data_IF_408505325716
#
_entry.id   IF_408505325716
#
_cell.length_a   1.000
_cell.length_b   1.000
_cell.length_c   1.000
_cell.angle_alpha   90.00
_cell.angle_beta   90.00
_cell.angle_gamma   90.00
#
_symmetry.space_group_name_H-M   'P 1'
#
loop_
_entity.id
_entity.type
_entity.pdbx_description
1 polymer ?
#
# COMPACT_ATOMS: atom_id res chain seq x y z
N UNK A 1 22.80 39.63 20.07
CA UNK A 1 21.56 38.88 20.01
C UNK A 1 22.09 37.61 18.70
N UNK A 2 21.39 36.68 19.64
CA UNK A 2 22.01 35.27 18.72
C UNK A 2 20.97 34.10 18.76
N UNK A 3 19.98 34.38 17.76
CA UNK A 3 18.41 33.67 17.37
C UNK A 3 18.86 32.59 17.13
N UNK A 4 18.46 31.48 18.16
CA UNK A 4 18.56 29.95 18.10
C UNK A 4 17.70 29.56 17.21
N UNK A 5 18.11 28.81 16.04
CA UNK A 5 16.85 28.05 15.24
C UNK A 5 16.74 27.01 15.99
N UNK A 6 15.31 26.87 16.82
CA UNK A 6 15.11 25.48 17.28
C UNK A 6 14.97 24.40 15.57
N UNK A 7 15.60 23.48 15.51
CA UNK A 7 15.33 22.40 14.35
C UNK A 7 14.71 21.16 15.25
N UNK A 8 13.16 21.01 14.92
CA UNK A 8 12.17 20.24 15.22
C UNK A 8 12.68 19.09 14.25
N UNK A 9 13.47 18.08 15.30
CA UNK A 9 13.38 16.55 15.00
C UNK A 9 12.03 15.74 13.99
N UNK A 10 12.02 15.63 13.36
CA UNK A 10 10.74 14.68 12.79
C UNK A 10 11.08 13.46 12.96
N UNK A 11 10.89 12.65 13.65
CA UNK A 11 11.16 11.21 13.79
C UNK A 11 10.44 10.73 13.14
N UNK A 12 10.58 10.28 11.95
CA UNK A 12 11.12 9.04 10.75
C UNK A 12 10.19 7.85 11.33
N UNK A 13 9.14 7.75 12.01
CA UNK A 13 8.70 5.98 12.22
C UNK A 13 8.51 5.76 10.96
N UNK A 14 9.87 4.78 10.59
CA UNK A 14 10.19 4.05 9.42
C UNK A 14 9.56 2.69 9.63
N UNK A 15 7.93 3.11 9.78
CA UNK A 15 7.24 1.59 8.90
C UNK A 15 7.41 0.94 8.11
N UNK A 16 8.58 0.21 8.38
CA UNK A 16 9.38 -1.27 7.70
C UNK A 16 7.91 -1.92 7.09
N UNK A 17 7.34 -1.24 6.25
CA UNK A 17 6.28 -2.39 4.93
C UNK A 17 7.64 -3.41 4.28
N UNK A 18 7.97 -4.59 5.60
CA UNK A 18 8.83 -5.49 4.91
C UNK A 18 7.67 -6.04 3.69
N UNK A 19 8.27 -6.17 2.49
CA UNK A 19 7.87 -6.69 1.78
C UNK A 19 8.15 -8.54 1.56
N UNK A 20 7.19 -9.11 2.08
CA UNK A 20 7.69 -10.88 2.51
C UNK A 20 7.93 -11.46 1.02
N UNK A 21 8.83 -10.50 0.63
CA UNK A 21 9.66 -12.05 -0.37
C UNK A 21 9.26 -13.65 -0.15
N UNK A 22 8.38 -13.93 -1.03
CA UNK A 22 8.13 -15.41 -0.93
C UNK A 22 9.54 -16.21 -0.76
N UNK A 23 10.42 -16.33 0.55
CA UNK A 23 11.00 -17.16 1.00
C UNK A 23 10.45 -18.75 1.22
N UNK A 24 10.44 -19.70 0.01
CA UNK A 24 10.00 -20.94 0.23
C UNK A 24 10.92 -21.17 1.07
N UNK A 25 10.13 -21.69 2.59
CA UNK A 25 11.34 -22.63 3.65
C UNK A 25 11.23 -23.86 3.45
N UNK A 26 12.30 -24.30 3.23
CA UNK A 26 12.70 -25.50 2.79
C UNK A 26 11.86 -26.40 4.29
N UNK A 27 11.01 -27.38 3.71
CA UNK A 27 10.49 -28.82 4.73
C UNK A 27 10.29 -28.86 5.84
N UNK A 28 8.81 -28.87 6.28
CA UNK A 28 8.16 -29.51 7.14
C UNK A 28 6.69 -29.76 6.12
N UNK A 29 6.64 -31.05 5.77
CA UNK A 29 5.73 -32.00 5.36
C UNK A 29 4.22 -32.08 6.11
N UNK A 30 3.70 -30.84 6.98
CA UNK A 30 2.61 -31.11 7.55
C UNK A 30 1.51 -30.23 6.41
N UNK A 31 1.08 -30.63 6.35
CA UNK A 31 -0.30 -30.39 4.81
C UNK A 31 -1.23 -29.30 5.85
N UNK A 32 -1.10 -28.41 6.88
CA UNK A 32 -1.37 -27.68 7.26
C UNK A 32 -1.60 -26.60 6.08
N UNK A 33 -3.73 -26.81 5.68
CA UNK A 33 -3.58 -26.07 4.86
C UNK A 33 -3.86 -24.58 5.63
N UNK A 34 -2.91 -23.65 5.15
CA UNK A 34 -2.41 -22.37 5.59
C UNK A 34 -3.34 -21.39 4.77
N UNK A 35 -4.36 -20.36 5.09
CA UNK A 35 -5.50 -19.92 4.88
C UNK A 35 -4.55 -18.23 5.02
N UNK A 36 -4.85 -17.24 3.76
CA UNK A 36 -4.39 -16.05 3.66
C UNK A 36 -4.72 -15.00 4.50
N UNK A 37 -4.22 -14.13 4.73
CA UNK A 37 -5.12 -12.88 5.88
C UNK A 37 -4.68 -11.52 5.08
N UNK A 38 -5.66 -10.72 4.71
CA UNK A 38 -5.66 -9.85 3.55
C UNK A 38 -5.24 -8.54 4.06
N UNK A 39 -5.76 -8.93 5.77
CA UNK A 39 -5.21 -7.22 6.44
C UNK A 39 -3.57 -7.49 6.90
N UNK A 40 -3.31 -8.53 7.49
CA UNK A 40 -1.83 -8.86 8.20
C UNK A 40 -1.01 -9.62 6.92
N UNK A 41 -1.08 -9.44 5.30
CA UNK A 41 -0.66 -9.80 4.65
C UNK A 41 0.49 -11.35 4.71
N UNK A 42 -0.33 -12.18 6.00
CA UNK A 42 0.31 -13.77 6.33
C UNK A 42 -0.20 -14.75 5.94
N UNK A 43 -0.02 -15.74 5.60
CA UNK A 43 -0.28 -16.88 5.54
C UNK A 43 -0.51 -17.64 7.01
N UNK A 44 -1.85 -18.14 7.71
CA UNK A 44 -2.10 -18.71 9.17
C UNK A 44 -2.91 -20.05 8.80
N UNK A 45 -2.59 -20.52 9.97
CA UNK A 45 -3.32 -21.74 9.87
C UNK A 45 -4.94 -21.91 10.70
N UNK A 46 -5.62 -22.49 9.23
CA UNK A 46 -7.35 -22.34 9.25
C UNK A 46 -8.11 -21.86 11.16
N UNK A 47 -7.32 -22.85 11.75
CA UNK A 47 -7.43 -22.10 13.45
C UNK A 47 -7.49 -21.02 13.78
N UNK A 48 -6.44 -20.38 13.28
CA UNK A 48 -6.77 -18.49 13.46
C UNK A 48 -7.75 -17.78 12.97
N UNK A 49 -8.69 -18.48 11.99
CA UNK A 49 -10.18 -17.93 11.11
C UNK A 49 -11.36 -18.14 11.83
N UNK A 50 -12.24 -17.42 11.89
CA UNK A 50 -13.77 -17.78 11.96
C UNK A 50 -14.38 -18.04 10.95
N UNK A 51 -15.26 -18.82 11.20
CA UNK A 51 -15.91 -19.26 9.89
C UNK A 51 -16.35 -18.14 8.90
N UNK A 52 -16.70 -16.75 9.69
CA UNK A 52 -17.12 -15.69 8.84
C UNK A 52 -15.48 -15.34 8.14
N UNK A 53 -14.53 -15.30 8.64
CA UNK A 53 -13.12 -14.86 8.97
C UNK A 53 -12.89 -15.68 7.60
N UNK A 54 -13.05 -17.03 7.28
CA UNK A 54 -12.56 -17.50 6.08
C UNK A 54 -13.04 -17.21 5.00
N UNK A 55 -14.52 -16.94 5.09
CA UNK A 55 -15.24 -16.11 3.77
C UNK A 55 -14.56 -14.88 3.48
N UNK A 56 -14.47 -13.92 4.36
CA UNK A 56 -13.47 -12.89 4.22
C UNK A 56 -12.19 -12.37 4.08
N UNK A 57 -11.52 -13.66 4.52
CA UNK A 57 -9.59 -13.79 4.71
C UNK A 57 -9.30 -12.91 5.36
N UNK A 58 -9.93 -12.70 6.75
CA UNK A 58 -10.01 -12.28 7.90
C UNK A 58 -9.39 -13.04 8.96
N UNK A 59 -8.28 -13.15 10.00
CA UNK A 59 -7.80 -13.73 10.87
C UNK A 59 -8.46 -12.95 11.95
N UNK A 60 -8.72 -13.54 13.09
CA UNK A 60 -9.28 -13.51 14.67
C UNK A 60 -8.26 -12.30 15.33
N UNK A 61 -7.35 -12.18 14.63
CA UNK A 61 -6.29 -11.10 15.49
C UNK A 61 -6.69 -9.92 14.34
N UNK A 62 -6.65 -9.64 13.51
CA UNK A 62 -7.44 -8.56 12.21
C UNK A 62 -8.58 -7.96 12.75
N UNK A 63 -9.24 -9.43 12.71
CA UNK A 63 -10.60 -9.36 13.34
C UNK A 63 -10.87 -8.31 14.26
N UNK A 64 -10.55 -8.17 15.00
CA UNK A 64 -10.43 -7.09 16.48
C UNK A 64 -9.66 -6.18 16.52
N UNK A 65 -9.07 -5.67 15.45
CA UNK A 65 -8.50 -4.36 15.16
C UNK A 65 -9.92 -3.20 14.88
N UNK A 66 -9.36 -2.30 15.51
CA UNK A 66 -10.23 -0.75 14.98
C UNK A 66 -10.58 -1.24 13.51
N UNK A 67 -11.93 -0.66 13.59
CA UNK A 67 -12.52 -0.58 12.16
C UNK A 67 -11.54 0.20 11.31
N UNK A 68 -11.50 1.61 11.88
CA UNK A 68 -10.56 2.85 11.17
C UNK A 68 -8.90 2.06 10.58
N UNK A 69 -8.24 1.58 10.82
CA UNK A 69 -7.15 1.01 11.35
C UNK A 69 -7.45 -0.25 9.90
N UNK A 70 -8.22 -1.18 9.79
CA UNK A 70 -8.76 -1.95 9.17
C UNK A 70 -9.04 -1.82 7.32
N UNK A 71 -10.00 -0.49 7.48
CA UNK A 71 -10.23 0.37 6.26
C UNK A 71 -9.20 0.95 6.24
N UNK A 72 -8.39 1.68 6.65
CA UNK A 72 -7.04 2.38 6.61
C UNK A 72 -5.88 1.30 5.74
N UNK A 73 -5.79 0.09 6.18
CA UNK A 73 -5.09 -0.96 5.37
C UNK A 73 -5.43 -1.12 3.91
N UNK A 74 -6.94 -1.33 3.77
CA UNK A 74 -7.75 -2.13 2.91
C UNK A 74 -7.68 -0.64 1.77
N UNK A 75 -7.59 0.25 2.13
CA UNK A 75 -7.52 2.00 1.44
C UNK A 75 -6.26 1.94 0.77
N UNK A 76 -5.24 1.75 1.60
CA UNK A 76 -3.88 1.78 0.92
C UNK A 76 -3.45 0.76 -0.01
N UNK A 77 -3.98 -0.46 0.44
CA UNK A 77 -3.96 -2.04 -0.85
C UNK A 77 -4.35 -1.32 -1.94
N UNK A 78 -6.22 -0.77 -2.07
CA UNK A 78 -7.00 -0.66 -3.14
C UNK A 78 -6.36 0.58 -3.42
N UNK A 79 -5.49 1.47 -3.21
CA UNK A 79 -4.85 2.92 -4.66
C UNK A 79 -3.61 1.69 -4.93
N UNK A 80 -2.81 0.99 -3.98
CA UNK A 80 -1.91 0.81 -4.68
C UNK A 80 -2.18 -0.38 -5.94
N UNK A 81 -2.92 -1.11 -5.45
CA UNK A 81 -3.80 -2.24 -6.62
C UNK A 81 -4.08 -1.71 -7.73
N UNK A 82 -4.57 0.05 -7.97
CA UNK A 82 -4.77 0.65 -8.96
C UNK A 82 -3.55 1.25 -9.49
N UNK A 83 -2.59 1.15 -9.01
CA UNK A 83 -1.34 1.77 -9.86
C UNK A 83 -0.31 0.31 -10.44
N UNK A 84 -0.97 -0.61 -9.75
CA UNK A 84 -0.20 -1.98 -10.66
C UNK A 84 -1.32 -2.58 -11.86
N UNK A 85 -2.71 -1.75 -11.76
CA UNK A 85 -3.25 -2.49 -13.22
C UNK A 85 -2.86 -2.11 -14.43
N UNK A 86 -3.02 -2.81 -15.30
CA UNK A 86 -2.46 -2.28 -16.92
C UNK A 86 -3.14 -0.94 -16.97
N UNK A 87 -4.26 -0.24 -16.60
CA UNK A 87 -4.84 0.94 -17.25
C UNK A 87 -6.00 1.04 -16.01
N UNK A 88 -5.59 2.54 -15.60
CA UNK A 88 -6.20 3.24 -14.35
C UNK A 88 -7.75 4.25 -14.95
N UNK A 89 -8.46 3.12 -14.99
CA UNK A 89 -9.69 3.88 -15.79
C UNK A 89 -10.67 4.81 -15.03
N UNK A 90 -11.68 5.43 -15.54
CA UNK A 90 -12.50 6.26 -15.31
C UNK A 90 -12.86 6.52 -13.60
N UNK A 91 -13.60 4.72 -13.47
CA UNK A 91 -13.93 4.71 -12.39
C UNK A 91 -12.94 4.21 -11.23
N UNK A 92 -11.80 3.91 -11.61
CA UNK A 92 -10.54 4.12 -10.37
C UNK A 92 -10.26 5.61 -9.88
N UNK A 93 -10.22 6.20 -11.18
CA UNK A 93 -9.70 8.14 -11.06
C UNK A 93 -11.10 8.77 -10.04
N UNK A 94 -12.42 8.40 -10.44
CA UNK A 94 -13.37 8.78 -9.90
C UNK A 94 -13.24 8.42 -8.14
N UNK A 95 -12.98 6.99 -8.02
CA UNK A 95 -12.85 6.51 -6.12
C UNK A 95 -11.51 7.03 -5.85
N UNK A 96 -10.42 7.35 -6.78
CA UNK A 96 -9.07 7.92 -6.12
C UNK A 96 -9.57 9.22 -5.14
N UNK A 97 -10.33 10.53 -6.12
CA UNK A 97 -10.98 11.56 -6.05
C UNK A 97 -11.46 11.40 -4.66
N UNK A 98 -12.65 10.19 -4.56
CA UNK A 98 -13.37 10.28 -2.90
C UNK A 98 -11.99 9.74 -1.99
N UNK A 99 -11.03 9.20 -2.52
CA UNK A 99 -9.82 8.77 -1.18
C UNK A 99 -9.21 10.15 -1.18
N UNK A 100 -8.62 10.88 -2.17
CA UNK A 100 -7.86 11.90 -1.73
C UNK A 100 -8.82 13.23 -0.75
N UNK A 101 -10.26 13.04 -0.47
CA UNK A 101 -10.72 13.80 0.38
C UNK A 101 -10.44 13.00 1.56
N UNK A 102 -10.17 12.33 1.90
CA UNK A 102 -10.23 10.70 3.13
C UNK A 102 -9.77 11.92 4.37
N UNK A 103 -10.17 11.84 5.39
CA UNK A 103 -9.65 12.21 6.97
C UNK A 103 -8.05 11.47 7.48
N UNK A 104 -7.97 10.52 7.06
CA UNK A 104 -6.16 9.76 6.89
C UNK A 104 -5.37 10.34 6.27
N UNK A 105 -4.41 11.42 6.47
CA UNK A 105 -3.67 12.13 5.75
C UNK A 105 -2.79 11.43 4.74
N UNK A 106 -2.34 10.15 5.15
CA UNK A 106 -1.98 9.15 4.32
C UNK A 106 -2.68 8.55 3.26
N UNK A 107 -3.47 8.60 3.30
CA UNK A 107 -4.70 7.59 2.22
C UNK A 107 -4.72 9.31 1.27
N UNK A 108 -5.27 10.15 1.86
CA UNK A 108 -5.31 11.30 0.92
C UNK A 108 -4.15 11.57 0.00
N UNK A 109 -2.61 11.82 0.48
CA UNK A 109 -1.78 11.77 0.20
C UNK A 109 -1.36 10.26 -1.15
N UNK A 110 -1.53 9.54 -0.67
CA UNK A 110 -1.52 8.45 -1.68
C UNK A 110 -2.68 8.66 -2.88
N UNK A 111 -3.33 8.42 -2.71
CA UNK A 111 -4.86 8.52 -3.54
C UNK A 111 -4.20 10.18 -4.69
N UNK A 112 -3.55 10.90 -3.89
CA UNK A 112 -2.93 12.25 -4.58
C UNK A 112 -1.85 12.22 -5.53
N UNK A 113 -1.04 11.79 -5.09
CA UNK A 113 0.15 11.02 -6.01
C UNK A 113 -0.31 9.60 -7.56
N UNK A 114 -1.50 8.97 -6.67
CA UNK A 114 -1.60 8.14 -8.10
C UNK A 114 -2.74 8.78 -9.16
N UNK A 115 -3.38 9.74 -8.22
CA UNK A 115 -4.73 10.76 -9.54
C UNK A 115 -3.25 11.55 -10.19
N UNK A 116 -2.37 11.65 -10.02
CA UNK A 116 -1.53 12.53 -10.75
C UNK A 116 -0.87 11.80 -11.86
N UNK A 117 -0.46 10.79 -11.30
CA UNK A 117 -0.28 9.46 -12.00
C UNK A 117 -1.11 8.97 -13.56
N UNK A 118 -2.07 9.31 -12.72
CA UNK A 118 -3.19 8.61 -13.78
C UNK A 118 -3.49 9.41 -15.01
N UNK A 119 -3.73 11.21 -14.41
CA UNK A 119 -3.36 12.16 -15.67
C UNK A 119 -2.37 12.55 -16.34
N UNK A 120 -0.80 12.09 -15.89
CA UNK A 120 0.37 11.65 -17.13
C UNK A 120 0.34 10.61 -17.94
N UNK A 121 -0.25 9.55 -17.24
CA UNK A 121 -0.14 8.54 -17.79
C UNK A 121 -0.75 7.28 -17.15
N UNK A 122 -1.74 7.69 -17.35
CA UNK A 122 -3.24 5.90 -17.48
C UNK A 122 -2.47 4.53 -17.36
N UNK A 123 -2.08 4.32 -18.63
CA UNK A 123 -1.87 2.93 -19.07
C UNK A 123 -0.25 2.66 -18.06
N UNK A 124 -0.05 1.20 -17.79
CA UNK A 124 1.21 0.61 -17.00
C UNK A 124 2.26 0.89 -18.44
N UNK A 125 2.40 0.33 -19.39
CA UNK A 125 3.20 -0.17 -20.28
C UNK A 125 3.77 1.55 -20.45
N UNK A 126 5.66 1.34 -19.95
CA UNK A 126 6.40 2.54 -20.04
C UNK A 126 6.21 3.60 -18.50
N UNK A 127 5.22 3.50 -18.42
CA UNK A 127 4.56 4.69 -17.23
C UNK A 127 6.01 4.88 -16.44
N UNK A 128 6.47 4.63 -15.89
CA UNK A 128 8.09 4.64 -15.01
C UNK A 128 8.79 5.58 -15.91
N UNK A 129 8.67 5.16 -17.24
CA UNK A 129 9.61 5.74 -18.29
C UNK A 129 9.59 7.12 -18.48
N UNK A 130 7.99 6.97 -18.49
CA UNK A 130 7.65 8.34 -18.91
C UNK A 130 7.57 9.27 -17.66
N UNK A 131 7.05 9.55 -16.84
CA UNK A 131 7.50 9.64 -15.26
C UNK A 131 8.75 10.07 -15.25
N UNK A 132 9.64 9.13 -15.74
CA UNK A 132 11.13 9.70 -15.71
C UNK A 132 11.60 11.03 -16.46
N UNK A 133 11.03 11.03 -17.06
CA UNK A 133 11.29 12.09 -18.53
C UNK A 133 10.40 13.14 -18.27
N UNK A 134 9.27 13.42 -17.76
CA UNK A 134 8.08 14.09 -17.88
C UNK A 134 7.94 14.82 -16.50
N UNK A 135 7.90 13.99 -15.70
CA UNK A 135 7.42 14.47 -13.93
C UNK A 135 8.29 13.64 -13.12
N UNK A 136 9.69 14.01 -13.29
CA UNK A 136 10.68 13.84 -12.18
C UNK A 136 10.27 13.43 -10.77
N UNK A 137 9.59 14.40 -10.43
CA UNK A 137 9.24 15.02 -8.74
C UNK A 137 7.95 13.68 -8.77
N UNK A 138 7.52 13.58 -9.29
CA UNK A 138 6.02 12.38 -9.12
C UNK A 138 6.74 11.02 -8.87
N UNK A 139 7.53 10.66 -9.71
CA UNK A 139 8.63 9.43 -9.65
C UNK A 139 9.25 9.36 -8.07
N UNK A 140 9.48 10.74 -7.38
CA UNK A 140 10.40 10.59 -6.59
C UNK A 140 9.29 10.58 -5.52
N UNK A 141 7.79 10.91 -5.55
CA UNK A 141 6.99 10.66 -4.28
C UNK A 141 6.53 9.75 -4.16
N UNK A 142 6.22 8.59 -5.55
CA UNK A 142 5.90 7.42 -5.45
C UNK A 142 7.23 6.58 -4.96
N UNK A 143 8.41 6.85 -5.09
CA UNK A 143 9.47 6.24 -4.35
C UNK A 143 9.24 6.36 -2.71
N UNK A 144 9.29 7.55 -2.15
CA UNK A 144 9.37 7.95 -0.99
C UNK A 144 8.52 7.35 -0.41
N UNK A 145 6.82 7.13 -0.74
CA UNK A 145 5.50 6.74 -0.31
C UNK A 145 6.08 5.38 -0.05
N UNK A 146 6.52 4.76 -1.29
CA UNK A 146 6.74 3.37 -0.94
C UNK A 146 5.54 2.50 -2.02
N UNK A 147 5.12 3.13 -2.80
CA UNK A 147 3.89 3.01 -3.68
C UNK A 147 4.82 2.21 -5.34
N UNK A 148 6.12 2.69 -5.42
CA UNK A 148 6.98 1.83 -6.18
C UNK A 148 8.40 1.38 -5.45
N UNK A 149 8.63 0.19 -5.48
CA UNK A 149 10.08 -0.47 -5.55
C UNK A 149 11.14 0.10 -6.12
N UNK A 150 12.54 0.55 -5.98
CA UNK A 150 13.28 1.05 -6.88
C UNK A 150 13.81 -0.18 -7.32
N UNK A 151 13.91 -1.15 -8.06
CA UNK A 151 15.32 -2.00 -8.38
C UNK A 151 16.23 -1.71 -8.89
N UNK A 152 17.59 -1.64 -8.08
CA UNK A 152 18.64 -1.62 -8.70
C UNK A 152 18.71 -2.06 -9.72
N UNK A 153 18.75 -1.84 -11.05
CA UNK A 153 19.31 -2.26 -12.04
C UNK A 153 21.12 -1.95 -11.99
#
# INVERSE_FOLDING_TARGET
MKIAVLRKGHARLKFIWAAAHRTRSPGTNNNIMAHYCRICGRNKPNEKFSGKGHRIHVCKECARMPKEKRDAIEQEEEIFNYLKQSHISKKNVSRLNTLSCSENPRIAELASIVLEVAKVKPYKKRRLKVLARERRDLLLKLKETGLIFAHHY
#
